data_IF_031147450212
#
_entry.id   IF_031147450212
#
_cell.length_a   1.000
_cell.length_b   1.000
_cell.length_c   1.000
_cell.angle_alpha   90.00
_cell.angle_beta   90.00
_cell.angle_gamma   90.00
#
_symmetry.space_group_name_H-M   'P 1'
#
loop_
_entity.id
_entity.type
_entity.pdbx_description
1 polymer ?
#
# COMPACT_ATOMS: atom_id res chain seq x y z
N UNK A 1 -21.45 1.94 -20.07
CA UNK A 1 -21.34 0.24 -19.90
C UNK A 1 -19.70 0.11 -19.58
N UNK A 2 -19.01 0.91 -19.59
CA UNK A 2 -17.82 0.65 -18.95
C UNK A 2 -17.64 0.45 -17.40
N UNK A 3 -18.75 0.92 -16.85
CA UNK A 3 -18.87 1.22 -15.84
C UNK A 3 -18.76 -0.50 -14.61
N UNK A 4 -19.08 -1.41 -15.19
CA UNK A 4 -19.44 -2.67 -14.38
C UNK A 4 -18.11 -3.81 -14.66
N UNK A 5 -17.74 -3.62 -15.66
CA UNK A 5 -16.54 -4.51 -15.69
C UNK A 5 -15.18 -4.77 -14.94
N UNK A 6 -14.29 -3.41 -14.42
CA UNK A 6 -13.74 -3.70 -13.81
C UNK A 6 -13.81 -4.16 -11.94
N UNK A 7 -15.12 -4.66 -11.70
CA UNK A 7 -15.77 -5.22 -10.57
C UNK A 7 -15.91 -6.65 -10.79
N UNK A 8 -14.94 -7.26 -11.43
CA UNK A 8 -14.86 -9.00 -11.51
C UNK A 8 -13.51 -9.55 -12.12
N UNK A 9 -12.38 -9.18 -11.20
CA UNK A 9 -11.57 -9.65 -11.70
C UNK A 9 -11.66 -11.44 -11.29
N UNK A 10 -11.25 -12.43 -12.27
CA UNK A 10 -11.20 -13.78 -12.49
C UNK A 10 -10.43 -13.95 -11.27
N UNK A 11 -11.09 -15.62 -10.74
CA UNK A 11 -10.16 -15.95 -9.35
C UNK A 11 -8.13 -15.98 -10.25
N UNK A 12 -8.29 -16.42 -11.46
CA UNK A 12 -6.58 -16.26 -12.09
C UNK A 12 -6.31 -15.02 -12.14
N UNK A 13 -6.91 -13.71 -12.11
CA UNK A 13 -6.46 -12.50 -11.89
C UNK A 13 -6.20 -12.26 -10.53
N UNK A 14 -6.91 -12.30 -9.96
CA UNK A 14 -6.47 -12.84 -8.26
C UNK A 14 -5.24 -13.27 -7.58
N UNK A 15 -5.63 -14.57 -8.29
CA UNK A 15 -4.50 -15.28 -7.50
C UNK A 15 -2.92 -14.94 -8.49
N UNK A 16 -2.47 -14.30 -9.87
CA UNK A 16 -1.53 -13.44 -9.72
C UNK A 16 -1.44 -12.52 -9.48
N UNK A 17 -2.46 -11.83 -8.95
CA UNK A 17 -2.12 -10.25 -8.21
C UNK A 17 -1.24 -10.85 -7.17
N UNK A 18 -2.13 -11.16 -6.13
CA UNK A 18 -1.61 -11.85 -4.67
C UNK A 18 -0.22 -12.67 -4.55
N UNK A 19 -0.09 -13.34 -5.41
CA UNK A 19 1.31 -14.10 -5.64
C UNK A 19 2.89 -13.09 -5.88
N UNK A 20 1.68 -11.73 -6.95
CA UNK A 20 2.88 -10.60 -7.05
C UNK A 20 3.32 -9.64 -5.92
N UNK A 21 1.92 -9.42 -4.98
CA UNK A 21 2.07 -9.34 -3.61
C UNK A 21 2.83 -9.88 -2.63
N UNK A 22 3.03 -11.00 -2.26
CA UNK A 22 3.72 -12.15 -1.62
C UNK A 22 5.18 -12.12 -2.24
N UNK A 23 5.35 -11.71 -3.02
CA UNK A 23 6.89 -11.63 -3.94
C UNK A 23 6.57 -10.24 -2.86
N UNK A 24 6.64 -9.39 -3.74
CA UNK A 24 6.61 -7.93 -2.82
C UNK A 24 6.57 -7.69 -1.53
N UNK A 25 5.66 -8.39 -0.70
CA UNK A 25 5.73 -8.75 0.60
C UNK A 25 6.85 -9.04 1.43
N UNK A 26 7.25 -10.26 0.36
CA UNK A 26 9.14 -10.60 1.26
C UNK A 26 9.96 -10.12 0.66
N UNK A 27 10.18 -9.68 -0.03
CA UNK A 27 11.26 -8.52 -0.46
C UNK A 27 11.36 -7.23 0.55
N UNK A 28 10.44 -6.58 0.76
CA UNK A 28 9.69 -5.75 1.75
C UNK A 28 10.32 -6.26 2.79
N UNK A 29 9.97 -7.16 3.63
CA UNK A 29 10.08 -7.77 5.05
C UNK A 29 11.94 -8.12 4.98
N UNK A 30 12.38 -8.25 3.98
CA UNK A 30 14.06 -8.50 3.89
C UNK A 30 14.33 -6.88 3.91
N UNK A 31 14.34 -6.11 3.62
CA UNK A 31 14.54 -4.87 3.54
C UNK A 31 14.58 -4.23 4.77
N UNK A 32 13.31 -4.33 4.80
CA UNK A 32 12.93 -3.89 6.44
C UNK A 32 13.65 -4.65 7.86
N UNK A 33 13.92 -5.68 7.49
CA UNK A 33 14.59 -6.24 8.68
C UNK A 33 16.27 -5.74 8.80
N UNK A 34 16.57 -5.27 7.47
CA UNK A 34 18.07 -5.11 7.59
C UNK A 34 18.27 -3.62 7.94
N UNK A 35 17.48 -2.64 7.83
CA UNK A 35 17.38 -1.28 8.07
C UNK A 35 16.95 -1.51 9.91
N UNK A 36 15.65 -1.67 10.03
CA UNK A 36 15.27 -2.21 12.03
C UNK A 36 16.37 -3.20 12.44
N UNK A 37 17.30 -3.43 11.95
CA UNK A 37 17.93 -4.85 12.66
C UNK A 37 17.53 -5.63 13.72
N UNK A 38 15.98 -5.85 13.03
CA UNK A 38 15.47 -7.13 13.57
C UNK A 38 14.53 -7.79 12.38
N UNK A 39 14.25 -9.01 13.14
CA UNK A 39 13.70 -9.91 12.09
C UNK A 39 11.79 -9.39 11.93
N UNK A 40 11.61 -9.27 10.68
CA UNK A 40 10.63 -8.48 10.74
C UNK A 40 9.84 -9.73 9.43
N UNK A 41 8.50 -10.43 9.70
CA UNK A 41 7.90 -11.47 8.63
C UNK A 41 6.52 -10.96 8.51
N UNK A 42 6.43 -10.30 6.89
CA UNK A 42 5.30 -9.62 6.44
C UNK A 42 4.20 -10.25 5.24
N UNK A 43 2.82 -11.01 5.68
CA UNK A 43 2.30 -11.61 5.01
C UNK A 43 1.27 -10.50 4.38
N UNK A 44 1.04 -11.06 3.23
CA UNK A 44 -0.37 -10.43 2.02
C UNK A 44 -1.57 -11.12 2.91
N UNK A 45 -2.45 -11.45 3.52
CA UNK A 45 -3.32 -12.78 4.27
C UNK A 45 -4.77 -12.15 3.28
N UNK A 46 -4.86 -11.05 2.70
CA UNK A 46 -5.75 -10.52 1.32
C UNK A 46 -5.37 -9.85 0.84
N UNK A 47 -6.31 -9.70 -0.43
CA UNK A 47 -5.90 -9.02 -1.93
C UNK A 47 -7.50 -8.91 -2.20
N UNK A 48 -8.15 -7.66 -2.08
CA UNK A 48 -9.65 -7.55 -2.31
C UNK A 48 -9.00 -6.08 -3.51
N UNK A 49 -10.79 -6.29 -4.37
CA UNK A 49 -10.93 -5.20 -5.09
C UNK A 49 -12.35 -4.05 -4.58
N UNK A 50 -12.11 -3.05 -4.28
CA UNK A 50 -13.65 -2.37 -3.66
C UNK A 50 -13.51 -0.85 -4.50
N UNK A 51 -14.30 -0.14 -4.27
CA UNK A 51 -15.03 0.96 -4.07
C UNK A 51 -13.76 1.86 -3.91
N UNK A 52 -13.37 3.36 -4.08
CA UNK A 52 -12.88 4.30 -3.45
C UNK A 52 -13.20 5.00 -2.08
N UNK A 53 -14.59 4.69 -1.75
CA UNK A 53 -15.32 5.02 -1.16
C UNK A 53 -15.48 4.48 0.12
N UNK A 54 -14.93 2.81 -0.30
CA UNK A 54 -15.07 2.02 1.18
C UNK A 54 -13.83 1.82 1.51
N UNK A 55 -12.57 2.73 1.11
CA UNK A 55 -11.28 2.34 1.63
C UNK A 55 -11.10 3.18 3.10
N UNK A 56 -12.37 4.02 3.37
CA UNK A 56 -12.18 4.36 5.03
C UNK A 56 -12.27 3.23 5.76
N UNK A 57 -13.35 2.04 5.12
CA UNK A 57 -14.17 1.37 6.34
C UNK A 57 -12.98 0.18 6.61
N UNK A 58 -11.90 -0.43 5.72
CA UNK A 58 -11.16 -0.70 5.93
C UNK A 58 -10.15 -0.80 6.85
N UNK A 59 -10.07 0.80 7.07
CA UNK A 59 -9.28 1.26 8.19
C UNK A 59 -9.82 1.54 9.86
N UNK A 60 -11.53 1.14 9.71
CA UNK A 60 -11.81 1.60 10.53
C UNK A 60 -12.81 2.60 10.59
N UNK A 61 -13.32 3.76 8.95
CA UNK A 61 -14.37 4.42 8.89
C UNK A 61 -13.52 5.84 8.73
N UNK A 62 -14.33 6.38 8.03
CA UNK A 62 -13.77 7.99 7.50
C UNK A 62 -13.01 8.97 8.79
N UNK A 63 -13.67 8.91 10.03
CA UNK A 63 -13.39 9.20 11.13
C UNK A 63 -11.93 8.86 11.63
N UNK A 64 -11.54 7.87 11.64
CA UNK A 64 -10.36 6.87 11.74
C UNK A 64 -9.19 7.68 11.75
N UNK A 65 -8.31 8.56 12.84
CA UNK A 65 -7.07 8.72 12.39
C UNK A 65 -6.23 7.89 12.05
N UNK A 66 -5.74 8.07 10.92
CA UNK A 66 -4.01 7.35 10.29
C UNK A 66 -3.38 8.30 9.95
N UNK A 67 -2.04 7.47 9.90
CA UNK A 67 -0.57 7.82 8.83
C UNK A 67 -0.91 7.38 7.61
N UNK A 68 -0.74 8.29 6.63
CA UNK A 68 -0.56 7.66 5.29
C UNK A 68 0.48 8.35 4.28
N UNK A 69 1.10 6.56 3.97
CA UNK A 69 2.23 7.76 2.93
C UNK A 69 1.79 7.25 1.85
N UNK A 70 2.02 8.05 0.67
CA UNK A 70 1.71 8.14 -0.92
C UNK A 70 2.64 8.51 -1.67
N UNK A 71 2.58 7.85 -2.76
CA UNK A 71 3.77 7.41 -3.79
C UNK A 71 2.41 7.40 -5.41
N UNK A 72 3.09 8.43 -6.18
CA UNK A 72 2.55 8.14 -7.44
C UNK A 72 3.55 7.16 -8.28
N UNK A 73 2.72 6.28 -9.07
CA UNK A 73 3.70 5.99 -9.70
C UNK A 73 4.05 6.02 -11.47
N UNK A 74 4.71 6.13 -11.96
CA UNK A 74 5.17 6.88 -13.55
C UNK A 74 5.22 5.38 -14.05
N UNK A 75 4.94 5.02 -15.66
CA UNK A 75 5.65 4.12 -16.41
C UNK A 75 4.20 3.79 -17.49
N UNK A 76 4.26 2.64 -17.90
CA UNK A 76 3.10 2.13 -19.19
C UNK A 76 1.35 2.08 -18.09
N UNK A 77 1.79 1.71 -16.81
CA UNK A 77 0.59 1.71 -16.03
C UNK A 77 0.73 2.45 -15.09
N UNK A 78 0.21 3.87 -14.97
CA UNK A 78 0.70 4.86 -14.10
C UNK A 78 -0.19 4.61 -13.28
N UNK A 79 -0.36 4.58 -12.18
CA UNK A 79 -0.81 4.14 -11.01
C UNK A 79 -0.84 5.23 -9.46
N UNK A 80 -1.23 5.26 -8.86
CA UNK A 80 -1.13 5.92 -6.88
C UNK A 80 -1.09 4.20 -6.01
N UNK A 81 -0.18 4.50 -5.70
CA UNK A 81 -0.07 3.88 -4.05
C UNK A 81 -0.19 4.90 -2.61
N UNK A 82 -0.66 3.95 -2.09
CA UNK A 82 -1.03 4.34 -0.46
C UNK A 82 -1.27 3.61 0.41
N UNK A 83 -0.49 3.48 1.20
CA UNK A 83 -0.38 3.02 2.50
C UNK A 83 -1.21 3.69 3.94
N UNK A 84 -1.69 3.17 4.45
CA UNK A 84 -2.64 3.40 5.33
C UNK A 84 -2.15 2.85 6.63
N UNK A 85 -2.19 2.78 7.62
CA UNK A 85 -1.71 2.79 8.77
C UNK A 85 -2.49 3.28 10.00
N UNK A 86 -3.13 2.90 10.91
CA UNK A 86 -3.82 3.45 11.85
C UNK A 86 -3.23 4.24 12.98
N UNK A 87 -3.49 5.20 13.30
CA UNK A 87 -2.45 6.03 14.38
C UNK A 87 -1.71 4.82 14.98
N UNK A 88 -2.61 4.33 16.11
CA UNK A 88 -1.24 2.99 17.17
C UNK A 88 -0.30 2.67 16.07
N UNK A 89 -1.02 1.48 15.19
CA UNK A 89 -0.07 0.92 14.32
C UNK A 89 1.29 2.27 13.62
N UNK A 90 0.82 2.93 13.26
CA UNK A 90 2.28 3.77 12.69
C UNK A 90 2.77 4.33 13.96
N UNK A 91 2.51 4.56 15.38
CA UNK A 91 3.30 4.76 16.61
C UNK A 91 4.11 3.52 16.85
N UNK A 92 3.40 2.05 17.17
CA UNK A 92 4.38 0.81 16.89
C UNK A 92 5.21 0.76 15.45
N UNK A 93 5.16 1.10 14.94
CA UNK A 93 6.03 0.90 13.37
C UNK A 93 7.20 2.09 13.78
N UNK A 94 6.86 3.18 14.52
CA UNK A 94 8.01 4.08 14.53
C UNK A 94 8.36 3.21 15.48
N UNK A 95 8.09 3.19 16.84
CA UNK A 95 8.80 2.71 17.96
C UNK A 95 9.78 1.35 17.89
N UNK A 96 9.59 0.60 16.87
CA UNK A 96 9.86 -0.85 16.48
C UNK A 96 11.26 0.06 15.33
N UNK A 97 11.07 0.96 14.13
CA UNK A 97 11.98 1.64 13.30
C UNK A 97 13.11 2.41 13.98
N UNK A 98 13.19 3.01 15.34
CA UNK A 98 13.39 3.94 16.21
C UNK A 98 14.17 3.19 16.71
N UNK A 99 13.88 1.77 17.10
CA UNK A 99 14.22 1.22 18.77
C UNK A 99 14.06 1.48 20.04
N UNK A 100 12.87 2.02 19.99
CA UNK A 100 12.50 2.21 20.87
C UNK A 100 11.48 1.34 21.84
N UNK A 101 11.06 1.67 22.82
CA UNK A 101 10.15 0.55 23.56
C UNK A 101 9.19 0.90 23.12
N UNK A 102 8.35 -0.21 23.02
CA UNK A 102 6.69 -0.16 22.64
C UNK A 102 5.60 0.65 23.39
N UNK A 103 4.84 1.83 22.83
CA UNK A 103 3.89 2.43 23.26
C UNK A 103 4.23 3.73 24.20
N UNK A 104 5.99 3.90 23.73
CA UNK A 104 6.69 5.38 23.52
C UNK A 104 6.33 6.10 22.61
N UNK A 105 6.33 6.46 22.14
CA UNK A 105 5.81 7.28 20.58
C UNK A 105 4.25 8.30 20.88
N UNK A 106 4.27 9.16 21.40
CA UNK A 106 2.62 9.69 21.72
C UNK A 106 2.69 10.50 21.02
N UNK A 107 3.33 11.43 19.54
CA UNK A 107 3.22 12.28 18.94
C UNK A 107 4.51 12.29 17.82
N UNK A 108 4.43 12.09 16.25
CA UNK A 108 5.59 12.53 15.90
C UNK A 108 6.50 13.03 15.61
N UNK A 109 7.40 13.14 15.62
CA UNK A 109 8.70 14.17 15.05
C UNK A 109 9.43 14.08 14.01
N UNK A 110 9.61 15.05 13.18
CA UNK A 110 10.13 15.06 11.87
C UNK A 110 11.21 13.86 11.45
N UNK A 111 11.93 13.41 12.68
CA UNK A 111 12.40 12.18 12.01
C UNK A 111 11.35 10.92 12.15
N UNK A 112 10.52 10.80 12.80
CA UNK A 112 9.55 9.42 13.26
C UNK A 112 8.69 9.55 11.93
N UNK A 113 7.97 10.90 11.17
CA UNK A 113 7.72 11.00 9.75
C UNK A 113 8.82 10.38 8.79
N UNK A 114 10.17 11.27 8.72
CA UNK A 114 11.33 10.28 7.65
C UNK A 114 10.74 8.93 7.88
N UNK A 115 10.63 8.24 9.01
CA UNK A 115 10.96 6.53 9.24
C UNK A 115 9.66 6.12 8.33
N UNK A 116 8.84 6.75 8.94
CA UNK A 116 7.55 6.46 8.09
C UNK A 116 7.58 6.33 6.82
N UNK A 117 7.85 7.19 6.31
CA UNK A 117 8.16 8.06 4.54
C UNK A 117 9.15 6.56 4.13
N UNK A 118 9.81 6.27 4.58
CA UNK A 118 11.33 5.32 4.28
C UNK A 118 10.24 3.94 3.98
N UNK A 119 9.88 3.37 5.20
CA UNK A 119 8.78 2.43 5.24
C UNK A 119 8.01 2.85 3.95
N UNK A 120 7.45 3.23 4.04
CA UNK A 120 6.48 3.31 2.70
C UNK A 120 6.68 3.40 1.60
N UNK A 121 8.22 3.94 1.37
CA UNK A 121 8.83 3.68 0.17
C UNK A 121 9.60 2.70 0.22
N UNK A 122 10.07 1.87 0.37
CA UNK A 122 10.44 0.46 0.91
C UNK A 122 9.26 -0.68 0.21
N UNK A 123 8.48 -0.46 0.90
CA UNK A 123 7.01 -1.34 0.45
C UNK A 123 6.43 -1.26 -0.63
N UNK A 124 6.31 0.39 -1.07
CA UNK A 124 5.87 0.77 -2.89
C UNK A 124 6.86 0.06 -3.53
N UNK A 125 8.54 0.26 -3.71
CA UNK A 125 9.98 -0.10 -4.31
C UNK A 125 9.49 -1.42 -4.23
N UNK A 126 9.30 -2.17 -3.44
CA UNK A 126 9.38 -4.00 -3.22
C UNK A 126 8.30 -4.67 -3.68
N UNK A 127 6.69 -3.82 -3.61
CA UNK A 127 5.86 -4.18 -4.70
C UNK A 127 5.44 -4.05 -6.33
N UNK A 128 6.34 -2.69 -6.38
CA UNK A 128 6.75 -2.54 -7.80
C UNK A 128 7.66 -3.31 -8.69
N UNK A 129 8.95 -3.64 -8.01
CA UNK A 129 10.30 -4.45 -8.44
C UNK A 129 9.18 -5.52 -8.85
N UNK A 130 8.33 -6.52 -7.72
CA UNK A 130 7.89 -7.49 -8.22
C UNK A 130 7.13 -7.44 -9.27
N UNK A 131 5.88 -6.20 -9.44
CA UNK A 131 5.19 -6.21 -10.22
C UNK A 131 5.76 -5.80 -11.89
N UNK A 132 6.85 -5.04 -11.92
CA UNK A 132 7.77 -4.82 -13.32
C UNK A 132 8.77 -6.04 -13.68
N UNK A 133 8.96 -6.77 -12.72
CA UNK A 133 9.61 -8.33 -12.97
C UNK A 133 8.76 -9.04 -13.68
N UNK A 134 7.13 -9.32 -13.51
CA UNK A 134 6.41 -9.75 -14.05
C UNK A 134 5.60 -9.48 -15.66
N UNK A 135 5.63 -8.14 -15.51
CA UNK A 135 4.85 -7.17 -16.74
C UNK A 135 5.47 -6.91 -17.48
N UNK A 136 7.55 -7.47 -16.98
CA UNK A 136 8.32 -6.88 -17.62
C UNK A 136 8.56 -5.19 -18.16
N UNK A 137 7.49 -4.11 -17.71
CA UNK A 137 7.33 -3.00 -17.58
C UNK A 137 8.25 -2.23 -16.31
N UNK A 138 8.70 -0.74 -16.71
CA UNK A 138 9.43 -0.10 -16.10
C UNK A 138 8.30 0.95 -15.20
N UNK A 139 8.56 0.53 -13.58
CA UNK A 139 7.41 1.37 -13.23
C UNK A 139 8.50 1.93 -11.98
N UNK A 140 8.06 3.39 -12.14
CA UNK A 140 9.11 4.26 -10.89
C UNK A 140 8.36 4.87 -10.15
N UNK A 141 8.16 4.82 -8.75
CA UNK A 141 7.69 5.61 -8.02
C UNK A 141 8.00 7.22 -8.01
N UNK A 142 7.35 8.12 -7.13
CA UNK A 142 7.91 9.25 -6.81
C UNK A 142 8.48 9.56 -5.50
N UNK A 143 8.23 10.24 -4.68
CA UNK A 143 9.62 10.56 -3.56
C UNK A 143 8.09 10.73 -2.82
N UNK A 144 7.97 9.66 -1.94
CA UNK A 144 6.88 9.94 -0.73
C UNK A 144 6.42 11.07 0.04
N UNK A 145 5.10 10.87 -0.37
CA UNK A 145 4.16 12.06 1.19
C UNK A 145 3.43 11.82 1.99
N UNK A 146 4.13 12.11 3.51
CA UNK A 146 3.29 11.54 4.43
C UNK A 146 1.82 12.84 5.11
N UNK A 147 1.24 12.36 5.59
CA UNK A 147 0.23 12.89 5.86
C UNK A 147 -0.66 12.41 7.10
N UNK A 148 -0.91 13.10 8.15
CA UNK A 148 -1.42 12.02 9.22
C UNK A 148 -2.84 12.71 9.86
N UNK A 149 -3.85 12.58 9.46
CA UNK A 149 -5.23 12.98 9.25
C UNK A 149 -6.17 11.95 9.27
N UNK A 150 -7.60 12.03 9.77
CA UNK A 150 -8.31 11.39 9.18
C UNK A 150 -9.19 10.66 7.45
N UNK A 151 -9.05 9.37 7.83
CA UNK A 151 -9.02 8.75 7.12
C UNK A 151 -9.80 8.72 5.70
N UNK A 152 -10.73 10.00 5.94
CA UNK A 152 -11.75 10.18 4.93
C UNK A 152 -11.25 11.62 4.55
N UNK A 153 -10.58 12.20 5.19
CA UNK A 153 -9.70 13.35 4.50
C UNK A 153 -8.80 13.33 3.49
N UNK A 154 -7.77 12.21 3.92
CA UNK A 154 -6.73 11.98 3.03
C UNK A 154 -7.05 11.57 2.13
N UNK A 155 -8.20 10.30 1.69
CA UNK A 155 -8.38 9.99 0.87
C UNK A 155 -9.86 11.01 0.06
N UNK A 156 -10.01 12.00 0.37
CA UNK A 156 -10.67 13.17 -0.19
C UNK A 156 -10.00 13.79 -1.25
N UNK A 157 -8.46 14.17 -0.81
CA UNK A 157 -7.58 14.58 -1.27
C UNK A 157 -6.92 13.89 -2.22
N UNK A 158 -6.65 12.42 -2.40
CA UNK A 158 -6.41 11.38 -3.85
C UNK A 158 -7.43 11.35 -4.36
N UNK A 159 -8.44 11.30 -4.11
CA UNK A 159 -9.95 12.06 -4.93
C UNK A 159 -9.98 12.72 -5.95
N UNK A 160 -9.54 14.10 -5.31
CA UNK A 160 -9.75 15.49 -5.95
C UNK A 160 -8.22 14.96 -7.43
N UNK A 161 -7.05 14.37 -6.57
CA UNK A 161 -6.07 14.83 -7.07
C UNK A 161 -6.25 13.54 -8.69
N UNK A 162 -7.31 12.32 -8.66
CA UNK A 162 -7.15 11.76 -9.61
C UNK A 162 -7.93 12.27 -10.50
N UNK A 163 -9.09 13.07 -9.96
CA UNK A 163 -10.25 13.69 -10.85
C UNK A 163 -11.55 13.14 -11.59
N UNK A 164 -11.79 12.76 -10.00
CA UNK A 164 -12.94 11.24 -10.23
C UNK A 164 -12.70 10.14 -11.20
N UNK A 165 -11.74 9.85 -11.55
CA UNK A 165 -11.15 8.70 -12.79
C UNK A 165 -10.93 7.67 -12.42
N UNK A 166 -11.07 7.12 -11.45
CA UNK A 166 -10.58 6.07 -10.42
C UNK A 166 -12.01 5.32 -9.85
N UNK A 167 -12.53 4.47 -9.84
CA UNK A 167 -13.51 4.54 -9.37
C UNK A 167 -13.31 3.21 -8.22
N UNK A 168 -11.90 2.04 -8.20
CA UNK A 168 -11.46 0.83 -7.78
C UNK A 168 -10.20 0.95 -7.18
N UNK A 169 -9.83 0.64 -5.82
CA UNK A 169 -8.90 0.26 -5.60
C UNK A 169 -8.18 -0.78 -5.17
N UNK A 170 -6.87 -1.32 -5.56
CA UNK A 170 -6.49 -3.16 -5.36
C UNK A 170 -6.36 -2.99 -3.69
N UNK A 171 -6.87 -3.61 -2.74
CA UNK A 171 -6.42 -3.13 -1.86
C UNK A 171 -5.61 -4.82 -1.26
N UNK A 172 -4.32 -4.24 -0.88
CA UNK A 172 -3.24 -5.40 -0.32
C UNK A 172 -3.09 -5.30 1.32
N UNK A 173 -4.08 -5.98 1.87
CA UNK A 173 -3.84 -6.20 3.62
C UNK A 173 -2.33 -6.23 3.67
N UNK A 174 -1.58 -5.65 4.52
CA UNK A 174 -0.50 -5.92 4.93
C UNK A 174 -0.24 -6.30 6.60
N UNK A 175 0.27 -6.93 6.48
CA UNK A 175 0.43 -7.65 8.30
C UNK A 175 1.98 -7.70 8.00
N UNK A 176 2.20 -7.09 9.14
CA UNK A 176 3.58 -6.47 10.13
C UNK A 176 4.00 -7.29 11.33
N UNK A 177 4.50 -8.64 11.51
CA UNK A 177 4.82 -9.23 12.36
C UNK A 177 6.24 -9.28 12.83
N UNK A 178 6.73 -9.29 14.26
CA UNK A 178 7.75 -9.49 14.83
C UNK A 178 7.48 -10.14 16.79
N UNK A 179 8.14 -10.65 16.65
CA UNK A 179 8.46 -11.39 18.30
C UNK A 179 7.82 -11.27 19.32
N UNK A 180 7.75 -9.47 19.23
CA UNK A 180 7.01 -8.69 20.28
C UNK A 180 5.52 -8.29 19.95
N UNK A 181 5.48 -7.98 18.50
CA UNK A 181 3.90 -7.08 18.13
C UNK A 181 3.90 -7.04 16.87
N UNK A 182 2.78 -7.34 16.51
CA UNK A 182 2.02 -7.49 14.87
C UNK A 182 1.01 -5.88 15.10
N UNK A 183 2.18 -5.91 13.57
CA UNK A 183 1.54 -4.24 13.46
C UNK A 183 0.67 -4.65 11.97
N UNK A 184 -0.64 -3.89 11.69
CA UNK A 184 -1.61 -4.08 10.77
C UNK A 184 -1.69 -2.98 9.69
N UNK A 185 -1.20 -2.82 8.65
CA UNK A 185 -1.35 -1.67 7.85
C UNK A 185 -2.10 -2.58 6.07
N UNK A 186 -2.24 -1.22 5.78
CA UNK A 186 -3.28 -1.50 4.58
C UNK A 186 -2.50 -1.06 3.00
N UNK A 187 -2.16 -1.63 2.32
CA UNK A 187 -1.09 -1.25 0.77
C UNK A 187 -2.22 -1.04 -0.10
N UNK A 188 -2.46 0.21 -0.74
CA UNK A 188 -3.60 -0.13 -1.66
C UNK A 188 -2.83 0.62 -2.98
N UNK A 189 -3.37 -0.02 -4.09
CA UNK A 189 -2.63 0.39 -5.87
C UNK A 189 -4.29 0.78 -6.05
N UNK A 190 -4.02 1.94 -6.58
CA UNK A 190 -4.90 2.86 -7.29
C UNK A 190 -4.38 2.53 -8.77
N UNK A 191 -4.86 2.18 -9.64
CA UNK A 191 -4.28 2.17 -11.33
C UNK A 191 -5.34 2.90 -11.53
N UNK A 192 -4.57 3.88 -12.60
CA UNK A 192 -5.42 5.03 -13.53
C UNK A 192 -6.42 3.90 -14.24
N UNK A 193 -7.16 5.27 -14.76
CA UNK A 193 -7.84 4.56 -15.91
C UNK A 193 -6.86 3.22 -16.82
N UNK A 194 -7.14 2.24 -17.60
CA UNK A 194 -6.97 1.58 -18.24
C UNK A 194 -5.41 1.11 -17.59
N UNK A 195 -5.11 1.11 -16.49
CA UNK A 195 -3.84 1.04 -16.15
C UNK A 195 -3.76 -0.65 -15.43
N UNK A 196 -5.05 -0.95 -14.76
CA UNK A 196 -5.69 -2.41 -14.60
C UNK A 196 -5.41 -3.08 -15.93
N UNK A 197 -5.95 -3.28 -16.68
CA UNK A 197 -6.48 -3.71 -18.08
C UNK A 197 -4.81 -3.71 -18.65
N UNK A 198 -3.96 -2.70 -18.62
CA UNK A 198 -2.53 -3.16 -19.20
C UNK A 198 -1.52 -3.79 -18.21
N UNK A 199 -1.65 -3.90 -16.69
CA UNK A 199 -1.03 -4.79 -15.58
C UNK A 199 -1.79 -6.38 -15.83
N UNK A 200 -2.70 -6.73 -15.92
CA UNK A 200 -3.21 -7.74 -16.46
C UNK A 200 -3.32 -8.60 -17.70
N UNK A 201 -3.07 -7.62 -18.81
CA UNK A 201 -3.04 -8.04 -20.16
C UNK A 201 -1.07 -8.60 -20.39
N UNK A 202 -0.40 -7.51 -19.62
CA UNK A 202 1.12 -8.19 -19.74
C UNK A 202 1.10 -9.56 -18.95
N UNK A 203 0.72 -9.69 -17.82
CA UNK A 203 0.70 -10.65 -17.05
C UNK A 203 -0.05 -12.29 -17.64
N UNK A 204 -0.47 -12.10 -19.10
CA UNK A 204 -1.24 -12.93 -19.32
C UNK A 204 -2.68 -13.22 -18.65
N UNK A 205 -3.06 -13.01 -17.97
CA UNK A 205 -4.39 -13.47 -17.69
C UNK A 205 -5.44 -12.48 -17.87
N UNK A 206 -5.37 -11.73 -19.28
CA UNK A 206 -6.53 -11.28 -20.02
C UNK A 206 -7.81 -12.31 -20.64
N UNK A 207 -8.89 -11.91 -20.27
CA UNK A 207 -9.55 -12.63 -21.19
C UNK A 207 -9.22 -13.18 -22.58
#
# INVERSE_FOLDING_TARGET
MEKEEVMMLTPMQLDALREIGNIGAGNAATALSQIINRKIDMSVPRLNILPLSEVPDVVGGADTMVAGVYLRVFGPAPSSILFLLPRDSAFSLVDMAMSREHGTTESLSAMDESALMEIGNILAGSFLNALSYFTKMTLLPSLPALAVDMAGAILSVILIQLGQVGDYALVIETEFATEANDVRGHFFLIPDPGSLSVILGTLGVSE
#
